data_IF_960361893116
#
_entry.id   IF_960361893116
#
_cell.length_a   1.000
_cell.length_b   1.000
_cell.length_c   1.000
_cell.angle_alpha   90.00
_cell.angle_beta   90.00
_cell.angle_gamma   90.00
#
_symmetry.space_group_name_H-M   'P 1'
#
loop_
_entity.id
_entity.type
_entity.pdbx_description
1 polymer ?
#
# COMPACT_ATOMS: atom_id res chain seq x y z
N UNK A 1 3.54 11.99 -69.70
CA UNK A 1 2.85 11.26 -68.36
C UNK A 1 3.65 11.78 -67.23
N UNK A 2 2.93 12.85 -66.43
CA UNK A 2 3.86 12.77 -64.73
C UNK A 2 3.06 12.11 -64.27
N UNK A 3 4.13 11.42 -63.27
CA UNK A 3 4.09 10.24 -62.09
C UNK A 3 4.02 11.26 -61.43
N UNK A 4 2.82 11.30 -60.68
CA UNK A 4 2.67 12.15 -59.21
C UNK A 4 2.90 11.16 -57.67
N UNK A 5 3.46 11.55 -57.26
CA UNK A 5 4.16 11.24 -55.99
C UNK A 5 3.17 11.27 -54.75
N UNK A 6 2.71 10.51 -54.59
CA UNK A 6 1.93 10.53 -53.38
C UNK A 6 2.72 10.72 -51.60
N UNK A 7 3.38 11.77 -51.53
CA UNK A 7 4.08 11.57 -49.91
C UNK A 7 2.65 11.70 -49.12
N UNK A 8 2.68 10.19 -48.52
CA UNK A 8 1.83 10.08 -47.13
C UNK A 8 2.77 10.62 -45.91
N UNK A 9 2.24 11.74 -45.93
CA UNK A 9 3.06 12.33 -44.30
C UNK A 9 2.06 11.29 -43.16
N UNK A 10 2.79 10.81 -42.47
CA UNK A 10 2.36 9.91 -41.35
C UNK A 10 2.47 10.69 -40.28
N UNK A 11 1.46 11.58 -39.68
CA UNK A 11 0.91 12.05 -38.63
C UNK A 11 1.38 11.27 -37.46
N UNK A 12 2.27 11.06 -36.82
CA UNK A 12 2.85 10.27 -35.40
C UNK A 12 2.07 11.27 -34.50
N UNK A 13 1.05 11.13 -33.47
CA UNK A 13 0.74 11.60 -32.97
C UNK A 13 1.23 11.36 -31.54
N UNK A 14 2.37 12.46 -31.18
CA UNK A 14 3.10 11.52 -30.06
C UNK A 14 2.38 11.73 -28.44
N UNK A 15 1.97 10.56 -28.12
CA UNK A 15 1.47 10.64 -26.69
C UNK A 15 2.10 10.92 -25.65
N UNK A 16 1.92 12.16 -24.91
CA UNK A 16 3.20 13.18 -24.02
C UNK A 16 2.92 11.74 -23.35
N UNK A 17 4.59 11.47 -22.73
CA UNK A 17 5.13 10.33 -21.73
C UNK A 17 4.84 10.95 -20.72
N UNK A 18 4.87 10.27 -19.70
CA UNK A 18 4.23 10.63 -18.27
C UNK A 18 5.89 11.13 -17.66
N UNK A 19 5.26 12.28 -16.84
CA UNK A 19 6.97 12.59 -16.67
C UNK A 19 7.78 11.94 -15.45
N UNK A 20 8.62 11.91 -15.42
CA UNK A 20 9.82 10.61 -15.08
C UNK A 20 9.50 10.82 -13.17
N UNK A 21 8.59 12.10 -12.50
CA UNK A 21 8.46 11.73 -11.06
C UNK A 21 7.29 11.36 -11.07
N UNK A 22 6.49 10.85 -12.39
CA UNK A 22 4.69 10.45 -11.87
C UNK A 22 5.05 8.81 -10.79
N UNK A 23 4.84 9.17 -9.83
CA UNK A 23 4.31 7.94 -8.86
C UNK A 23 3.88 6.70 -9.74
N UNK A 24 4.03 5.50 -9.61
CA UNK A 24 2.69 4.43 -10.21
C UNK A 24 1.71 4.15 -8.90
N UNK A 25 0.42 4.51 -9.99
CA UNK A 25 -0.92 4.01 -9.59
C UNK A 25 -0.62 2.82 -8.66
N UNK A 26 -1.45 2.56 -7.18
CA UNK A 26 -1.42 1.76 -6.49
C UNK A 26 -2.31 0.43 -7.52
N UNK A 27 -2.13 -0.62 -7.17
CA UNK A 27 -3.02 -1.50 -7.68
C UNK A 27 -4.54 -1.56 -6.52
N UNK A 28 -5.72 -1.40 -7.15
CA UNK A 28 -6.56 -1.18 -6.76
C UNK A 28 -7.13 -2.76 -5.81
N UNK A 29 -7.52 -3.14 -4.66
CA UNK A 29 -7.61 -4.75 -3.85
C UNK A 29 -8.92 -4.25 -3.21
N UNK A 30 -9.91 -5.53 -3.04
CA UNK A 30 -10.67 -5.28 -2.00
C UNK A 30 -9.92 -6.93 -1.31
N UNK A 31 -10.00 -6.80 0.31
CA UNK A 31 -9.39 -7.69 1.41
C UNK A 31 -10.61 -7.94 2.35
N UNK A 32 -11.18 -8.99 2.21
CA UNK A 32 -11.96 -9.69 3.43
C UNK A 32 -11.62 -9.92 4.61
N UNK A 33 -11.87 -8.83 5.73
CA UNK A 33 -11.12 -8.88 6.89
C UNK A 33 -11.06 -9.84 8.14
N UNK A 34 -10.59 -9.52 9.23
CA UNK A 34 -10.32 -11.33 10.05
C UNK A 34 -11.44 -10.52 11.23
N UNK A 35 -11.79 -9.55 11.37
CA UNK A 35 -12.99 -8.94 12.03
C UNK A 35 -14.26 -9.40 11.70
N UNK A 36 -14.19 -10.26 10.82
CA UNK A 36 -15.91 -10.69 9.96
C UNK A 36 -16.79 -9.05 9.78
N UNK A 37 -16.47 -8.91 9.60
CA UNK A 37 -16.49 -7.19 9.35
C UNK A 37 -16.90 -6.90 7.47
N UNK A 38 -17.34 -5.73 7.59
CA UNK A 38 -17.24 -5.29 5.65
C UNK A 38 -15.82 -5.73 5.45
N UNK A 39 -15.69 -6.22 4.31
CA UNK A 39 -14.54 -6.06 3.06
C UNK A 39 -14.08 -4.54 3.25
N UNK A 40 -12.80 -4.19 3.06
CA UNK A 40 -11.97 -3.48 3.28
C UNK A 40 -11.55 -3.01 1.38
N UNK A 41 -12.33 -1.89 0.81
CA UNK A 41 -12.14 -1.19 -0.33
C UNK A 41 -10.97 -0.50 -1.30
N UNK A 42 -9.86 -0.46 -1.05
CA UNK A 42 -8.73 0.20 -1.37
C UNK A 42 -9.22 1.93 -1.95
N UNK A 43 -9.97 1.42 -2.90
CA UNK A 43 -11.10 2.91 -3.66
C UNK A 43 -11.58 3.37 -2.57
N UNK A 44 -12.10 3.15 -1.55
CA UNK A 44 -12.93 3.53 -0.52
C UNK A 44 -12.15 4.60 0.15
N UNK A 45 -11.11 4.87 -0.23
CA UNK A 45 -9.77 5.78 0.74
C UNK A 45 -9.56 6.63 -0.35
N UNK A 46 -9.60 6.84 -1.98
CA UNK A 46 -9.28 7.54 -2.61
C UNK A 46 -9.73 8.94 -1.97
N UNK A 47 -9.52 10.66 -2.55
CA UNK A 47 -9.52 11.28 -1.74
C UNK A 47 -9.63 11.87 -0.52
N UNK A 48 -9.63 10.77 0.47
CA UNK A 48 -9.92 11.06 1.48
C UNK A 48 -8.91 10.90 2.71
N UNK A 49 -7.83 9.61 2.37
CA UNK A 49 -7.10 9.36 3.17
C UNK A 49 -5.75 8.54 2.63
N UNK A 50 -4.22 8.81 3.28
CA UNK A 50 -3.78 8.11 2.96
C UNK A 50 -3.76 6.87 3.72
N UNK A 51 -3.11 5.73 2.61
CA UNK A 51 -3.21 3.82 2.97
C UNK A 51 -1.83 4.09 3.43
N UNK A 52 -2.23 2.78 4.30
CA UNK A 52 -0.29 2.14 4.83
C UNK A 52 -0.67 0.70 4.42
N UNK A 53 -0.07 -0.06 3.52
CA UNK A 53 -0.75 -1.55 3.24
C UNK A 53 0.62 -2.63 3.95
N UNK A 54 0.33 -3.10 4.59
CA UNK A 54 1.58 -4.09 5.29
C UNK A 54 1.29 -5.50 5.06
N UNK A 55 2.27 -6.03 3.75
CA UNK A 55 2.67 -7.53 3.37
C UNK A 55 2.96 -7.72 4.86
N UNK A 56 2.43 -8.61 5.64
CA UNK A 56 3.08 -9.70 7.02
C UNK A 56 2.98 -10.60 7.17
N UNK A 57 3.29 -11.53 8.16
CA UNK A 57 3.01 -12.91 8.16
C UNK A 57 3.42 -13.25 9.69
N UNK A 58 2.71 -14.31 10.38
CA UNK A 58 2.60 -14.73 11.41
C UNK A 58 4.47 -15.27 12.14
N UNK A 59 4.72 -16.48 10.74
CA UNK A 59 5.77 -16.80 11.31
C UNK A 59 7.44 -16.03 10.51
N UNK A 60 6.90 -14.65 10.28
CA UNK A 60 7.91 -13.77 10.05
C UNK A 60 8.89 -12.77 11.66
N UNK A 61 9.70 -13.49 11.20
CA UNK A 61 10.69 -12.80 12.91
C UNK A 61 10.68 -11.36 12.49
N UNK A 62 10.47 -10.75 11.62
CA UNK A 62 11.04 -8.93 12.17
C UNK A 62 9.14 -8.43 11.74
N UNK A 63 8.03 -9.32 11.25
CA UNK A 63 6.81 -8.95 11.63
C UNK A 63 6.78 -8.82 13.05
N UNK A 64 7.42 -9.79 13.82
CA UNK A 64 7.16 -9.95 15.04
C UNK A 64 7.66 -8.88 15.86
N UNK A 65 8.72 -8.83 15.52
CA UNK A 65 9.60 -7.59 16.89
C UNK A 65 9.42 -6.20 16.21
N UNK A 66 8.41 -5.82 15.07
CA UNK A 66 8.33 -4.78 14.68
C UNK A 66 6.29 -4.14 14.85
N UNK A 67 5.59 -5.53 15.10
CA UNK A 67 4.26 -5.49 15.66
C UNK A 67 4.26 -4.57 16.60
N UNK A 68 4.48 -4.23 17.74
CA UNK A 68 4.33 -3.40 18.54
C UNK A 68 4.29 -1.74 18.11
N UNK A 69 5.43 -1.33 17.24
CA UNK A 69 5.47 0.03 16.73
C UNK A 69 5.05 -0.09 15.42
N UNK A 70 4.13 -1.37 14.92
CA UNK A 70 3.57 -0.42 13.57
C UNK A 70 2.10 -0.33 14.51
N UNK A 71 1.89 -0.82 15.62
CA UNK A 71 0.23 -0.71 16.14
C UNK A 71 0.63 0.93 16.93
N UNK A 72 1.75 1.22 17.19
CA UNK A 72 2.04 2.61 17.85
C UNK A 72 1.79 3.75 16.40
N UNK A 73 2.21 3.40 15.50
CA UNK A 73 1.90 3.99 14.32
C UNK A 73 0.60 4.39 14.03
N UNK A 74 0.16 3.24 13.82
CA UNK A 74 -1.44 3.16 13.30
C UNK A 74 -2.14 4.07 14.64
N UNK A 75 -1.93 4.04 15.61
CA UNK A 75 -2.61 4.65 16.99
C UNK A 75 -2.27 6.12 16.47
N UNK A 76 -0.76 6.54 16.26
CA UNK A 76 -0.79 8.02 16.02
C UNK A 76 -1.40 8.50 14.64
N UNK A 77 -1.32 7.81 13.39
CA UNK A 77 -1.51 8.43 12.60
C UNK A 77 -3.41 8.59 12.27
N UNK A 78 -3.72 7.71 12.51
CA UNK A 78 -5.04 7.20 11.99
C UNK A 78 -6.10 8.39 12.46
N UNK A 79 -6.04 9.48 13.59
CA UNK A 79 -6.73 10.52 13.58
C UNK A 79 -6.15 11.82 12.78
N UNK A 80 -4.81 11.87 11.98
CA UNK A 80 -4.95 12.33 11.05
C UNK A 80 -5.02 12.22 9.37
N UNK A 81 -6.20 10.96 9.56
CA UNK A 81 -6.81 10.37 7.90
C UNK A 81 -5.63 9.35 7.21
N UNK A 82 -4.83 8.99 8.21
CA UNK A 82 -3.92 7.64 7.46
C UNK A 82 -4.51 6.72 8.19
N UNK A 83 -5.04 6.02 7.22
CA UNK A 83 -5.72 4.20 7.35
C UNK A 83 -4.26 3.34 7.34
N UNK A 84 -4.46 2.78 8.19
CA UNK A 84 -3.21 0.97 8.48
C UNK A 84 -4.09 -0.10 7.55
N UNK A 85 -3.58 -0.88 7.19
CA UNK A 85 -4.23 -2.25 6.41
C UNK A 85 -2.90 -3.55 6.87
N UNK A 86 -3.32 -4.19 7.94
CA UNK A 86 -2.10 -5.52 7.79
C UNK A 86 -2.66 -6.59 6.78
N UNK A 87 -2.06 -7.28 5.65
CA UNK A 87 -2.00 -8.21 4.95
C UNK A 87 -1.76 -9.51 5.22
N UNK A 88 -2.04 -10.52 5.60
CA UNK A 88 -1.22 -11.48 6.29
C UNK A 88 -1.02 -12.49 4.93
N UNK A 89 0.26 -12.72 4.73
CA UNK A 89 0.59 -13.55 3.20
C UNK A 89 0.87 -15.02 3.61
N UNK A 90 0.47 -15.75 3.00
CA UNK A 90 0.89 -17.08 3.25
C UNK A 90 0.83 -17.67 4.78
N UNK A 91 -0.52 -17.57 5.34
CA UNK A 91 -0.45 -17.41 6.56
C UNK A 91 -1.93 -18.34 6.90
N UNK A 92 -2.19 -18.74 7.65
CA UNK A 92 -3.65 -19.30 8.35
C UNK A 92 -4.27 -18.09 9.06
N UNK A 93 -5.50 -18.53 9.26
CA UNK A 93 -6.42 -17.39 9.96
C UNK A 93 -6.47 -17.59 11.43
N UNK A 94 -6.16 -18.84 12.07
CA UNK A 94 -5.81 -19.09 13.13
C UNK A 94 -4.66 -18.23 13.56
N UNK A 95 -3.12 -18.52 12.81
CA UNK A 95 -1.94 -18.19 13.22
C UNK A 95 -1.58 -16.53 12.75
N UNK A 96 -2.50 -16.12 12.22
CA UNK A 96 -2.83 -14.44 11.83
C UNK A 96 -3.34 -14.04 13.41
N UNK A 97 -4.02 -14.62 13.68
CA UNK A 97 -5.40 -14.23 15.04
C UNK A 97 -4.55 -14.27 16.01
N UNK A 98 -3.78 -15.28 16.20
CA UNK A 98 -2.67 -15.24 17.33
C UNK A 98 -1.76 -14.31 17.37
N UNK A 99 -1.33 -13.85 16.23
CA UNK A 99 -0.47 -12.94 15.79
C UNK A 99 -0.55 -11.45 16.22
N UNK A 100 -2.02 -11.11 16.06
CA UNK A 100 -2.71 -9.92 16.42
C UNK A 100 -3.13 -9.68 17.71
N UNK A 101 -3.43 -10.79 18.62
CA UNK A 101 -3.51 -10.73 19.59
C UNK A 101 -2.33 -10.80 20.37
N UNK A 102 -1.49 -11.30 19.89
CA UNK A 102 -0.09 -11.83 20.75
C UNK A 102 0.72 -10.38 21.20
N UNK A 103 0.20 -9.18 20.21
CA UNK A 103 1.26 -7.88 19.85
C UNK A 103 -0.28 -6.76 19.87
N UNK A 104 -0.96 -6.68 20.48
CA UNK A 104 -2.24 -5.93 20.45
C UNK A 104 -3.13 -4.95 19.71
N UNK A 105 -2.77 -5.99 18.36
CA UNK A 105 -2.52 -4.95 17.02
C UNK A 105 -4.04 -4.85 16.38
N UNK A 106 -4.68 -3.81 16.41
CA UNK A 106 -6.03 -3.24 16.53
C UNK A 106 -6.39 -2.83 14.98
N UNK A 107 -5.06 -2.78 13.89
CA UNK A 107 -4.87 -2.23 12.83
C UNK A 107 -6.16 -3.30 11.64
N UNK A 108 -7.04 -2.80 10.82
CA UNK A 108 -7.82 -3.65 9.90
C UNK A 108 -7.03 -4.92 9.25
N UNK A 109 -7.24 -5.88 9.59
CA UNK A 109 -6.57 -7.32 9.31
C UNK A 109 -7.15 -8.35 8.08
N UNK A 110 -6.71 -8.94 6.92
CA UNK A 110 -6.91 -9.82 6.91
C UNK A 110 -5.50 -10.74 5.97
N UNK A 111 -6.62 -11.41 5.20
CA UNK A 111 -5.58 -13.05 4.44
C UNK A 111 -5.67 -12.80 2.98
N UNK A 112 -4.28 -13.05 2.49
CA UNK A 112 -3.35 -13.04 1.31
C UNK A 112 -2.77 -14.40 1.46
N UNK A 113 -3.67 -15.88 1.22
CA UNK A 113 -2.58 -17.32 1.59
C UNK A 113 -1.76 -17.10 -0.15
N UNK A 114 -2.20 -16.96 -1.13
CA UNK A 114 -2.24 -17.30 -2.60
C UNK A 114 -1.44 -16.30 -3.34
N UNK A 115 -0.73 -14.93 -2.06
CA UNK A 115 -0.38 -13.52 -2.88
C UNK A 115 -1.05 -13.16 -4.03
N UNK A 116 -2.21 -13.17 -4.19
CA UNK A 116 -2.70 -12.46 -5.03
C UNK A 116 -2.77 -11.06 -5.15
N UNK A 117 -3.04 -10.21 -4.16
CA UNK A 117 -2.87 -9.05 -3.60
C UNK A 117 -1.66 -8.17 -3.93
N UNK A 118 -0.45 -9.33 -2.49
CA UNK A 118 0.80 -9.15 -2.67
C UNK A 118 1.70 -8.79 -3.86
N UNK A 119 1.45 -9.84 -4.84
CA UNK A 119 1.91 -9.97 -6.32
C UNK A 119 1.72 -8.77 -7.01
N UNK A 120 0.71 -8.11 -7.01
CA UNK A 120 0.30 -6.97 -7.97
C UNK A 120 0.78 -5.88 -7.49
N UNK A 121 1.15 -5.69 -6.06
CA UNK A 121 2.53 -4.57 -5.32
C UNK A 121 3.87 -4.92 -5.77
N UNK A 122 4.18 -5.90 -6.74
CA UNK A 122 5.73 -6.09 -6.65
C UNK A 122 6.38 -6.87 -5.57
N UNK A 123 5.64 -7.57 -4.34
CA UNK A 123 5.90 -8.30 -3.13
C UNK A 123 7.05 -9.26 -3.44
N UNK A 124 7.91 -9.18 -2.90
CA UNK A 124 9.22 -10.27 -2.69
C UNK A 124 9.57 -11.37 -1.41
N UNK A 125 8.74 -10.45 -0.68
CA UNK A 125 8.94 -10.85 0.60
C UNK A 125 8.64 -10.04 1.85
N UNK A 126 8.28 -10.79 3.36
CA UNK A 126 7.80 -10.30 4.41
C UNK A 126 9.10 -9.52 5.25
N UNK A 127 8.67 -8.37 6.10
CA UNK A 127 7.49 -7.48 5.89
C UNK A 127 8.07 -6.75 4.54
N UNK A 128 6.72 -6.26 4.15
CA UNK A 128 6.68 -4.78 2.71
C UNK A 128 5.79 -4.06 3.10
N UNK A 129 5.94 -2.75 3.54
CA UNK A 129 5.07 -1.74 3.17
C UNK A 129 4.88 -0.93 2.48
N UNK A 130 4.06 -1.00 1.97
CA UNK A 130 3.31 0.37 0.73
C UNK A 130 2.75 1.30 1.64
N UNK A 131 3.22 3.04 1.16
CA UNK A 131 2.70 3.96 1.38
C UNK A 131 1.71 4.65 0.38
N UNK A 132 0.49 4.71 0.07
CA UNK A 132 -0.45 4.73 -1.21
C UNK A 132 -1.09 6.50 -0.84
N UNK A 133 -0.75 7.67 -1.12
CA UNK A 133 -1.16 8.87 -1.29
C UNK A 133 -3.12 8.91 -1.74
N UNK A 134 -3.62 10.20 -1.01
CA UNK A 134 -4.85 10.18 -1.24
C UNK A 134 -5.24 10.31 -2.76
N UNK A 135 -4.30 10.22 -3.90
CA UNK A 135 -4.95 10.33 -5.21
C UNK A 135 -4.39 8.97 -5.52
N UNK A 136 -4.13 7.72 -4.83
CA UNK A 136 -4.17 6.79 -5.11
C UNK A 136 -2.51 6.27 -5.47
N UNK A 137 -1.30 7.08 -5.86
CA UNK A 137 -0.23 6.85 -6.12
C UNK A 137 0.53 6.04 -4.70
N UNK A 138 1.38 5.42 -5.28
CA UNK A 138 2.42 4.63 -4.29
C UNK A 138 3.69 5.63 -3.89
N UNK A 139 3.59 6.39 -3.21
CA UNK A 139 4.71 7.18 -2.58
C UNK A 139 5.90 6.50 -2.40
N UNK A 140 5.66 5.70 -1.43
CA UNK A 140 7.04 5.00 -0.76
C UNK A 140 6.63 2.81 -0.83
N UNK A 141 7.52 2.35 -1.13
CA UNK A 141 7.66 0.50 -1.02
C UNK A 141 9.22 0.59 0.18
N UNK A 142 8.54 0.20 1.24
CA UNK A 142 9.92 -0.14 2.13
C UNK A 142 10.00 -1.69 2.10
N UNK A 143 10.70 -2.33 1.54
CA UNK A 143 11.25 -3.94 1.90
C UNK A 143 12.30 -3.88 2.93
N UNK A 144 11.67 -4.89 3.62
CA UNK A 144 12.23 -5.03 5.12
C UNK A 144 11.77 -4.04 6.24
N UNK A 145 12.60 -3.95 7.21
CA UNK A 145 11.99 -3.21 8.42
C UNK A 145 11.35 -2.32 8.41
N UNK A 146 10.27 -1.94 8.90
CA UNK A 146 9.94 -0.54 8.68
C UNK A 146 9.56 0.13 9.93
N UNK A 147 10.61 0.66 10.41
CA UNK A 147 10.45 1.15 12.05
C UNK A 147 9.58 2.53 12.44
N UNK A 148 9.13 3.12 13.21
CA UNK A 148 8.27 4.31 13.28
C UNK A 148 8.99 5.15 12.00
N UNK A 149 10.09 5.31 12.37
CA UNK A 149 11.28 6.91 12.04
C UNK A 149 11.35 6.69 10.32
N UNK A 150 10.94 5.39 9.69
CA UNK A 150 10.98 5.23 8.31
C UNK A 150 9.19 5.28 7.64
N UNK A 151 8.09 4.81 8.64
CA UNK A 151 7.05 4.77 8.83
C UNK A 151 6.97 6.70 8.88
N UNK A 152 7.21 7.49 9.45
CA UNK A 152 7.18 8.98 9.78
C UNK A 152 7.81 9.81 8.31
N UNK A 153 8.96 9.08 7.91
CA UNK A 153 9.62 9.78 7.09
C UNK A 153 8.64 9.12 5.17
N UNK A 154 8.16 8.22 5.12
CA UNK A 154 7.18 7.77 3.86
C UNK A 154 5.50 8.88 4.44
N UNK A 155 4.76 8.68 5.45
CA UNK A 155 3.79 9.74 5.83
C UNK A 155 3.53 10.79 6.15
N UNK A 156 4.48 11.41 6.63
CA UNK A 156 4.30 12.82 7.38
C UNK A 156 4.94 14.10 6.15
N UNK A 157 5.00 13.54 5.21
CA UNK A 157 4.96 14.49 3.62
C UNK A 157 3.38 14.56 2.80
N UNK A 158 2.86 13.50 3.07
CA UNK A 158 1.47 13.46 2.88
C UNK A 158 0.35 14.02 3.46
N UNK A 159 0.70 14.12 4.82
CA UNK A 159 -0.10 15.15 5.92
C UNK A 159 -0.51 16.04 5.48
N UNK A 160 -1.85 16.87 5.66
CA UNK A 160 -2.27 18.76 5.73
C UNK A 160 -0.93 19.31 6.40
N UNK A 161 -0.25 20.57 5.55
CA UNK A 161 0.34 21.06 6.49
C UNK A 161 -0.37 21.97 7.72
N UNK A 162 0.31 21.92 9.25
CA UNK A 162 -0.27 22.52 10.12
C UNK A 162 -0.39 23.92 9.84
N UNK A 163 -2.04 24.84 9.69
CA UNK A 163 -1.88 25.80 9.73
C UNK A 163 -0.65 26.57 10.83
N UNK A 164 0.26 27.69 10.18
CA UNK A 164 1.15 28.30 10.95
C UNK A 164 0.29 29.46 11.79
#
# INVERSE_FOLDING_TARGET
MPRALFVLLALILAWPSPPAWAHPTAPAFTLRLLDGKKALDSRAHLGKSVLVVRFQASWCKVCVREAAGFERAYRKYKPLGVEFVGIQVQDTEADARKFLKAHDATYPTGLDPALKIANRFGFKGTPYTVVISRKGEMMARIRGSADEARLAKAIDPLLPKKPR
#
